data_IF_267229629102
#
_entry.id   IF_267229629102
#
_cell.length_a   1.000
_cell.length_b   1.000
_cell.length_c   1.000
_cell.angle_alpha   90.00
_cell.angle_beta   90.00
_cell.angle_gamma   90.00
#
_symmetry.space_group_name_H-M   'P 1'
#
loop_
_entity.id
_entity.type
_entity.pdbx_description
1 polymer ?
#
# COMPACT_ATOMS: atom_id res chain seq x y z
N UNK A 1 13.15 2.56 7.02
CA UNK A 1 11.92 1.55 6.99
C UNK A 1 12.75 0.54 7.71
N UNK A 2 11.53 0.30 8.85
CA UNK A 2 11.76 -1.15 9.34
C UNK A 2 11.41 -2.26 8.91
N UNK A 3 12.08 -3.44 8.12
CA UNK A 3 11.98 -4.74 7.98
C UNK A 3 10.95 -5.26 9.05
N UNK A 4 9.89 -5.43 8.79
CA UNK A 4 8.67 -6.07 9.57
C UNK A 4 9.24 -7.53 9.26
N UNK A 5 9.49 -8.32 10.40
CA UNK A 5 10.23 -9.38 10.44
C UNK A 5 8.96 -10.15 9.73
N UNK A 6 9.01 -11.08 8.68
CA UNK A 6 7.83 -12.27 7.95
C UNK A 6 7.71 -13.07 8.91
N UNK A 7 8.67 -13.24 10.16
CA UNK A 7 7.95 -14.73 11.06
C UNK A 7 6.86 -14.86 11.44
N UNK A 8 5.80 -13.52 11.37
CA UNK A 8 5.02 -13.11 12.62
C UNK A 8 3.42 -13.20 11.21
N UNK A 9 3.54 -12.52 9.88
CA UNK A 9 2.45 -12.33 9.28
C UNK A 9 1.85 -13.55 8.60
N UNK A 10 0.34 -13.78 9.20
CA UNK A 10 -0.06 -14.78 8.75
C UNK A 10 0.33 -14.94 6.98
N UNK A 11 -0.67 -16.30 6.30
CA UNK A 11 -0.18 -15.90 5.14
C UNK A 11 -1.69 -15.68 4.18
N UNK A 12 -2.67 -14.94 5.13
CA UNK A 12 -3.87 -14.25 4.87
C UNK A 12 -3.91 -12.59 5.41
N UNK A 13 -2.90 -12.05 5.63
CA UNK A 13 -2.76 -10.30 5.98
C UNK A 13 -1.81 -9.89 5.30
N UNK A 14 -2.29 -8.46 4.96
CA UNK A 14 -1.44 -7.77 4.18
C UNK A 14 -0.84 -6.79 5.00
N UNK A 15 0.28 -6.68 5.61
CA UNK A 15 1.08 -5.19 5.98
C UNK A 15 0.95 -3.82 4.53
N UNK A 16 -0.21 -3.27 5.63
CA UNK A 16 -0.45 -1.49 4.98
C UNK A 16 0.31 -0.43 5.30
N UNK A 17 0.84 -0.06 4.68
CA UNK A 17 1.57 1.04 5.37
C UNK A 17 1.80 2.48 4.60
N UNK A 18 1.73 3.98 5.45
CA UNK A 18 2.32 4.85 4.40
C UNK A 18 3.85 5.79 4.87
N UNK A 19 3.85 7.13 5.06
CA UNK A 19 4.95 8.00 5.25
C UNK A 19 5.97 7.89 3.81
N UNK A 20 6.28 7.16 3.75
CA UNK A 20 7.42 7.27 2.45
C UNK A 20 7.15 8.46 1.26
N UNK A 21 6.09 8.66 0.99
CA UNK A 21 5.72 9.34 0.17
C UNK A 21 5.98 8.30 -1.39
N UNK A 22 5.80 7.42 -1.66
CA UNK A 22 6.23 6.21 -2.24
C UNK A 22 5.05 5.87 -2.22
N UNK A 23 4.14 5.38 -3.08
CA UNK A 23 3.42 3.89 -3.57
C UNK A 23 4.42 2.69 -3.99
N UNK A 24 3.87 1.57 -3.67
CA UNK A 24 4.15 0.56 -3.47
C UNK A 24 3.64 -1.06 -3.27
N UNK A 25 3.56 -1.78 -4.05
CA UNK A 25 2.37 -2.53 -4.12
C UNK A 25 3.26 -3.91 -4.55
N UNK A 26 3.46 -4.58 -3.03
CA UNK A 26 4.16 -5.92 -3.22
C UNK A 26 3.31 -7.31 -2.43
N UNK A 27 2.50 -8.13 -3.64
CA UNK A 27 1.85 -8.77 -3.11
C UNK A 27 2.50 -10.23 -2.81
N UNK A 28 3.35 -10.38 -3.36
CA UNK A 28 4.55 -11.53 -3.11
C UNK A 28 5.28 -11.47 -1.49
N UNK A 29 5.48 -10.31 -0.96
CA UNK A 29 5.58 -9.59 0.48
C UNK A 29 4.82 -9.49 1.40
N UNK A 30 3.48 -9.37 0.57
CA UNK A 30 2.08 -9.20 1.32
C UNK A 30 2.28 -7.81 2.19
N UNK A 31 3.05 -6.83 1.36
CA UNK A 31 3.14 -5.42 1.51
C UNK A 31 2.61 -4.20 0.26
N UNK A 32 1.80 -4.00 1.06
CA UNK A 32 1.55 -2.64 0.17
C UNK A 32 2.05 -0.69 1.16
N UNK A 33 2.81 -0.26 0.60
CA UNK A 33 2.33 1.11 0.62
C UNK A 33 1.56 2.52 0.29
N UNK A 34 0.72 2.64 0.80
CA UNK A 34 -0.30 3.87 0.34
C UNK A 34 0.42 4.99 -0.09
N UNK A 35 1.34 5.28 0.24
CA UNK A 35 2.23 6.05 0.19
C UNK A 35 1.72 7.81 -1.11
N UNK A 36 0.95 8.38 -0.25
CA UNK A 36 1.30 9.94 -0.70
C UNK A 36 -0.25 10.73 -1.02
N UNK A 37 -0.61 11.64 -0.66
CA UNK A 37 -1.84 12.34 -1.22
C UNK A 37 -0.58 14.24 -1.00
N UNK A 38 -0.47 14.75 -2.06
CA UNK A 38 0.54 16.01 -1.98
C UNK A 38 0.43 16.71 -3.72
N UNK A 39 0.78 17.56 -3.80
CA UNK A 39 0.96 18.26 -5.14
C UNK A 39 -0.27 17.68 -6.50
N UNK A 40 -1.30 18.02 -5.61
CA UNK A 40 -2.42 17.50 -6.77
C UNK A 40 -2.86 16.51 -6.70
N UNK A 41 -1.88 15.41 -6.55
CA UNK A 41 -1.93 14.07 -6.97
C UNK A 41 -2.32 13.10 -5.30
N UNK A 42 -3.04 12.27 -5.67
CA UNK A 42 -3.87 11.21 -4.18
C UNK A 42 -2.95 9.79 -4.61
N UNK A 43 -2.57 8.98 -3.97
CA UNK A 43 -2.19 7.29 -4.13
C UNK A 43 -2.45 6.59 -3.07
N UNK A 44 -3.87 5.76 -3.58
CA UNK A 44 -4.52 4.87 -2.91
C UNK A 44 -5.09 3.51 -2.94
N UNK A 45 -5.28 2.63 -2.23
CA UNK A 45 -5.46 1.16 -2.46
C UNK A 45 -7.35 1.44 -2.58
N UNK A 46 -7.74 0.77 -3.82
CA UNK A 46 -9.49 0.11 -3.37
C UNK A 46 -8.80 -1.09 -3.07
N UNK A 47 -9.69 -1.73 -2.02
CA UNK A 47 -10.15 -2.98 -1.26
C UNK A 47 -11.17 -3.27 -2.12
N UNK A 48 -11.53 -3.90 -2.65
CA UNK A 48 -13.36 -4.41 -3.12
C UNK A 48 -13.07 -6.30 -2.98
N UNK A 49 -14.26 -6.43 -2.11
CA UNK A 49 -14.03 -8.11 -1.92
C UNK A 49 -12.93 -8.70 -2.29
N UNK A 50 -12.60 -9.20 -3.62
CA UNK A 50 -11.59 -10.24 -3.84
C UNK A 50 -10.20 -9.04 -4.18
N UNK A 51 -10.07 -8.00 -4.57
CA UNK A 51 -9.52 -6.90 -5.38
C UNK A 51 -8.83 -6.31 -4.70
N UNK A 52 -7.60 -6.40 -4.91
CA UNK A 52 -6.76 -4.60 -4.08
C UNK A 52 -6.17 -4.13 -5.38
N UNK A 53 -6.67 -2.88 -5.74
CA UNK A 53 -6.46 -2.30 -7.23
C UNK A 53 -5.39 -0.73 -6.39
N UNK A 54 -4.38 -0.81 -7.21
CA UNK A 54 -3.98 0.43 -6.69
C UNK A 54 -4.21 1.84 -7.24
N UNK A 55 -4.59 2.79 -6.94
CA UNK A 55 -5.41 3.79 -7.54
C UNK A 55 -3.84 5.07 -7.60
N UNK A 56 -4.33 5.91 -8.57
CA UNK A 56 -3.36 7.19 -8.26
C UNK A 56 -4.41 8.37 -9.40
N UNK A 57 -4.79 9.41 -8.62
CA UNK A 57 -5.77 9.92 -8.96
C UNK A 57 -5.01 11.40 -9.26
N UNK A 58 -5.62 12.77 -9.81
CA UNK A 58 -5.19 14.32 -9.47
C UNK A 58 -6.23 14.85 -9.90
N UNK A 59 -6.07 15.66 -8.10
CA UNK A 59 -7.29 16.31 -7.85
C UNK A 59 -6.88 17.91 -7.82
N UNK A 60 -7.90 18.93 -8.21
CA UNK A 60 -7.45 20.45 -7.93
C UNK A 60 -7.29 20.97 -6.93
#
# INVERSE_FOLDING_TARGET
>A
MKRINKKNSNKNEILVCGHSHWAEIDLKSQFINTGFIENGVAKYLLIDDEKIIPKEEWYD
#
